data_IF_614069171326
#
_entry.id   IF_614069171326
#
_cell.length_a   1.000
_cell.length_b   1.000
_cell.length_c   1.000
_cell.angle_alpha   90.00
_cell.angle_beta   90.00
_cell.angle_gamma   90.00
#
_symmetry.space_group_name_H-M   'P 1'
#
loop_
_entity.id
_entity.type
_entity.pdbx_description
1 polymer ?
#
# COMPACT_ATOMS: atom_id res chain seq x y z
N UNK A 1 17.99 -13.98 8.81
CA UNK A 1 18.59 -13.46 7.78
C UNK A 1 17.35 -13.14 6.45
N UNK A 2 16.45 -14.02 6.63
CA UNK A 2 15.51 -13.68 5.14
C UNK A 2 14.34 -12.50 5.75
N UNK A 3 13.90 -12.71 6.79
CA UNK A 3 12.99 -11.43 7.63
C UNK A 3 13.65 -10.29 7.27
N UNK A 4 14.85 -10.32 7.98
CA UNK A 4 15.37 -8.87 8.37
C UNK A 4 15.47 -8.22 6.96
N UNK A 5 16.12 -9.12 5.83
CA UNK A 5 15.74 -8.66 4.41
C UNK A 5 14.68 -7.99 3.73
N UNK A 6 13.31 -8.77 4.25
CA UNK A 6 12.44 -8.30 3.39
C UNK A 6 11.74 -7.11 4.15
N UNK A 7 12.00 -6.97 5.69
CA UNK A 7 11.81 -5.87 6.36
C UNK A 7 12.57 -4.26 6.01
N UNK A 8 13.83 -5.02 5.27
CA UNK A 8 14.72 -3.81 5.07
C UNK A 8 13.78 -3.26 3.69
N UNK A 9 13.96 -4.08 3.08
CA UNK A 9 13.34 -3.74 1.60
C UNK A 9 11.75 -2.58 1.08
N UNK A 10 10.99 -3.36 2.55
CA UNK A 10 9.96 -2.21 2.68
C UNK A 10 10.06 -1.05 3.15
N UNK A 11 11.36 -1.04 4.26
CA UNK A 11 11.17 0.24 4.63
C UNK A 11 12.16 1.41 3.72
N UNK A 12 12.99 0.48 2.56
CA UNK A 12 13.64 1.28 1.89
C UNK A 12 12.28 2.00 0.26
N UNK A 13 11.30 0.52 0.17
CA UNK A 13 9.88 1.50 -0.46
C UNK A 13 9.34 2.64 -0.12
N UNK A 14 9.28 2.63 1.15
CA UNK A 14 8.40 3.22 1.90
C UNK A 14 8.88 4.70 1.92
N UNK A 15 10.46 4.66 2.34
CA UNK A 15 10.89 5.94 2.08
C UNK A 15 11.41 6.76 0.97
N UNK A 16 10.92 5.52 -0.54
CA UNK A 16 11.41 6.21 -1.80
C UNK A 16 9.79 6.83 -1.86
N UNK A 17 8.83 5.99 -1.65
CA UNK A 17 7.48 7.32 -1.68
C UNK A 17 7.65 8.09 -1.23
N UNK A 18 7.90 8.36 0.29
CA UNK A 18 7.98 9.61 1.04
C UNK A 18 8.46 10.42 0.29
N UNK A 19 9.67 10.09 -0.55
CA UNK A 19 10.76 11.30 -0.79
C UNK A 19 9.83 12.03 -2.10
N UNK A 20 8.97 11.36 -2.48
CA UNK A 20 8.16 11.48 -3.75
C UNK A 20 6.91 12.77 -3.25
N UNK A 21 6.80 13.51 -4.37
CA UNK A 21 5.17 13.92 -4.17
C UNK A 21 4.20 13.50 -4.79
N UNK A 22 2.73 13.53 -4.54
CA UNK A 22 1.65 13.03 -4.34
C UNK A 22 1.42 12.55 -6.07
N UNK A 23 1.67 11.51 -6.74
CA UNK A 23 1.59 11.35 -8.18
C UNK A 23 1.56 9.86 -8.72
N UNK A 24 1.74 9.94 -9.91
CA UNK A 24 2.11 8.89 -10.28
C UNK A 24 3.29 7.65 -10.16
N UNK A 25 4.03 8.22 -10.32
CA UNK A 25 5.31 8.13 -9.83
C UNK A 25 5.31 7.17 -7.91
N UNK A 26 4.78 8.32 -7.05
CA UNK A 26 4.61 7.73 -6.17
C UNK A 26 3.59 6.42 -5.49
N UNK A 27 2.68 6.48 -6.58
CA UNK A 27 1.54 5.40 -6.72
C UNK A 27 2.40 3.92 -7.00
N UNK A 28 3.22 4.34 -7.91
CA UNK A 28 4.21 2.66 -8.39
C UNK A 28 4.70 2.26 -7.13
N UNK A 29 5.39 3.11 -6.55
CA UNK A 29 6.19 2.57 -5.57
C UNK A 29 5.00 2.30 -3.88
N UNK A 30 4.21 2.96 -4.05
CA UNK A 30 3.64 2.48 -3.13
C UNK A 30 2.69 1.04 -2.64
N UNK A 31 2.55 0.52 -4.75
CA UNK A 31 2.03 -0.52 -4.76
C UNK A 31 3.34 -1.44 -5.05
N UNK A 32 4.63 -1.05 -5.25
CA UNK A 32 5.52 -1.80 -4.64
C UNK A 32 5.91 -2.35 -2.99
N UNK A 33 5.75 -1.14 -2.56
CA UNK A 33 5.76 -1.26 -1.15
C UNK A 33 4.88 -2.42 -0.45
N UNK A 34 3.61 -2.46 -1.04
CA UNK A 34 2.65 -3.26 -0.74
C UNK A 34 3.21 -4.47 -1.16
N UNK A 35 3.40 -4.86 -2.33
CA UNK A 35 4.40 -5.94 -2.09
C UNK A 35 5.75 -6.82 -1.59
N UNK A 36 5.96 -5.55 -1.27
CA UNK A 36 7.26 -5.91 0.02
C UNK A 36 6.64 -6.52 1.42
N UNK A 37 5.55 -5.86 1.51
CA UNK A 37 4.69 -5.71 3.19
C UNK A 37 3.82 -7.44 2.60
N UNK A 38 3.78 -7.52 1.90
CA UNK A 38 3.23 -9.26 1.72
C UNK A 38 4.27 -10.06 1.74
N UNK A 39 5.57 -9.96 1.53
CA UNK A 39 6.62 -11.05 1.50
C UNK A 39 7.33 -10.56 2.50
N UNK A 40 7.41 -9.36 3.82
CA UNK A 40 7.72 -9.45 5.07
C UNK A 40 6.87 -10.27 5.90
N UNK A 41 5.31 -10.14 5.37
CA UNK A 41 4.54 -11.10 6.47
C UNK A 41 4.75 -12.30 6.31
N UNK A 42 4.53 -12.91 5.01
CA UNK A 42 4.83 -14.41 5.22
C UNK A 42 6.10 -14.76 5.47
N UNK A 43 7.01 -13.90 5.16
CA UNK A 43 8.69 -14.31 5.90
C UNK A 43 8.15 -14.27 7.11
N UNK A 44 7.72 -13.58 8.18
CA UNK A 44 7.99 -13.47 9.39
C UNK A 44 6.53 -14.75 9.72
N UNK A 45 5.69 -15.22 9.13
CA UNK A 45 4.56 -16.08 9.43
C UNK A 45 5.46 -17.88 9.46
N UNK A 46 6.08 -17.65 8.12
CA UNK A 46 6.79 -19.00 7.86
C UNK A 46 8.51 -19.30 9.38
N UNK A 47 8.51 -18.11 10.33
CA UNK A 47 9.39 -18.26 11.16
C UNK A 47 9.04 -18.10 12.49
N UNK A 48 7.23 -17.96 12.96
CA UNK A 48 6.74 -17.87 13.84
C UNK A 48 6.56 -19.37 14.53
N UNK A 49 7.11 -20.81 14.32
CA UNK A 49 7.23 -21.51 15.10
C UNK A 49 8.38 -21.49 15.56
N UNK A 50 9.54 -20.92 14.86
CA UNK A 50 10.71 -20.83 16.00
C UNK A 50 10.82 -19.38 16.64
N UNK A 51 10.21 -18.44 16.58
CA UNK A 51 10.58 -16.97 17.12
C UNK A 51 9.16 -16.65 18.10
N UNK A 52 7.99 -17.58 17.77
CA UNK A 52 6.80 -17.37 18.67
C UNK A 52 6.20 -16.34 18.40
N UNK A 53 6.21 -15.70 19.18
CA UNK A 53 5.23 -14.11 19.44
C UNK A 53 5.83 -12.75 19.19
N UNK A 54 6.85 -12.74 18.57
CA UNK A 54 7.62 -12.04 18.35
C UNK A 54 7.53 -11.66 16.76
N UNK A 55 7.69 -13.21 16.06
CA UNK A 55 7.35 -13.10 14.67
C UNK A 55 6.39 -12.55 14.20
N UNK A 56 5.11 -13.43 14.85
CA UNK A 56 3.53 -12.98 14.89
C UNK A 56 3.26 -11.66 15.08
N UNK A 57 3.48 -10.86 15.97
CA UNK A 57 3.89 -9.26 15.81
C UNK A 57 4.46 -8.53 14.62
N UNK A 58 5.52 -8.83 14.41
CA UNK A 58 6.07 -8.40 13.22
C UNK A 58 4.78 -8.96 11.72
N UNK A 59 4.62 -10.15 11.75
CA UNK A 59 3.48 -10.36 10.71
C UNK A 59 2.39 -9.31 11.03
N UNK A 60 1.73 -9.37 11.69
CA UNK A 60 0.70 -8.46 11.76
C UNK A 60 0.60 -6.85 11.59
N UNK A 61 2.20 -6.44 12.07
CA UNK A 61 2.37 -5.01 11.61
C UNK A 61 2.65 -5.25 10.23
N UNK A 62 3.61 -6.01 9.09
CA UNK A 62 3.11 -6.22 8.31
C UNK A 62 2.01 -6.21 7.53
N UNK A 63 0.84 -6.97 8.07
CA UNK A 63 -0.83 -6.99 7.63
C UNK A 63 -1.58 -5.97 7.36
N UNK A 64 -0.88 -5.05 8.70
CA UNK A 64 -1.69 -3.87 8.45
C UNK A 64 -1.08 -2.67 7.60
N UNK A 65 0.42 -2.77 7.54
CA UNK A 65 1.02 -2.14 6.11
C UNK A 65 0.31 -2.53 4.38
N UNK A 66 0.17 -4.08 4.72
CA UNK A 66 -0.29 -4.40 3.05
C UNK A 66 -1.79 -4.28 2.95
N UNK A 67 -2.33 -4.03 3.82
CA UNK A 67 -4.16 -3.58 4.49
C UNK A 67 -4.58 -1.79 3.75
N UNK A 68 -3.74 -1.23 4.23
CA UNK A 68 -3.76 0.45 4.15
C UNK A 68 -3.25 0.84 2.78
N UNK A 69 -2.14 -0.42 1.88
CA UNK A 69 -1.56 -0.15 1.17
C UNK A 69 -2.57 -1.00 -0.01
N UNK A 70 -2.98 -1.90 0.21
CA UNK A 70 -4.47 -1.98 -0.57
C UNK A 70 -5.15 -1.42 -0.92
N UNK A 71 -6.56 -0.88 0.38
CA UNK A 71 -7.26 0.38 0.02
C UNK A 71 -6.35 1.11 -1.18
N UNK A 72 -5.42 1.77 -0.96
CA UNK A 72 -4.39 3.15 -1.91
C UNK A 72 -4.98 2.16 -2.90
N UNK A 73 -4.19 0.95 -3.60
CA UNK A 73 -4.05 0.26 -4.72
C UNK A 73 -5.29 0.19 -5.78
N UNK A 74 -6.18 -0.28 -4.62
CA UNK A 74 -7.44 -0.90 -5.37
C UNK A 74 -7.82 0.92 -5.90
N UNK A 75 -8.12 1.80 -5.31
CA UNK A 75 -8.31 3.04 -5.69
C UNK A 75 -7.88 3.34 -6.88
N UNK A 76 -6.58 3.28 -6.98
CA UNK A 76 -5.84 3.83 -8.30
C UNK A 76 -6.14 2.89 -9.24
N UNK A 77 -6.13 1.63 -8.72
CA UNK A 77 -6.92 1.15 -10.01
C UNK A 77 -8.49 1.06 -10.61
N UNK A 78 -9.26 1.87 -9.69
CA UNK A 78 -10.66 1.69 -10.30
C UNK A 78 -10.23 3.12 -10.73
N UNK A 79 -9.47 4.15 -10.47
CA UNK A 79 -9.40 5.49 -11.30
C UNK A 79 -8.88 5.44 -12.61
N UNK A 80 -8.39 4.34 -12.69
CA UNK A 80 -7.39 3.77 -13.94
C UNK A 80 -8.88 3.61 -15.29
N UNK A 81 -9.64 2.52 -14.79
CA UNK A 81 -10.79 1.87 -15.20
C UNK A 81 -11.67 3.04 -15.58
N UNK A 82 -12.31 3.67 -14.30
CA UNK A 82 -13.62 4.41 -14.65
C UNK A 82 -12.98 6.03 -15.33
N UNK A 83 -11.85 6.65 -15.51
CA UNK A 83 -11.20 7.26 -16.40
C UNK A 83 -11.13 6.67 -17.71
N UNK A 84 -10.78 5.39 -17.97
CA UNK A 84 -11.12 4.96 -19.39
C UNK A 84 -12.93 4.83 -19.98
N UNK A 85 -13.46 4.05 -18.95
CA UNK A 85 -14.91 4.24 -19.43
C UNK A 85 -15.73 5.69 -19.45
N UNK A 86 -15.37 6.89 -18.79
CA UNK A 86 -15.44 8.46 -18.77
C UNK A 86 -15.54 8.74 -20.00
N UNK A 87 -13.77 8.56 -20.47
CA UNK A 87 -13.50 9.31 -21.53
C UNK A 87 -14.37 8.20 -22.99
N UNK A 88 -14.48 7.11 -23.38
CA UNK A 88 -15.19 6.56 -24.10
C UNK A 88 -16.56 7.07 -24.04
N UNK A 89 -17.31 6.72 -22.66
CA UNK A 89 -18.85 7.07 -22.65
C UNK A 89 -19.06 8.86 -23.54
N UNK A 90 -18.16 9.94 -22.95
CA UNK A 90 -18.19 11.20 -23.29
C UNK A 90 -18.08 11.10 -24.88
N UNK A 91 -16.73 10.25 -25.21
CA UNK A 91 -16.97 10.41 -27.08
C UNK A 91 -18.09 10.06 -27.54
N UNK A 92 -19.01 9.14 -26.66
CA UNK A 92 -20.44 8.48 -27.75
C UNK A 92 -20.93 9.34 -27.02
N UNK A 93 -20.84 10.53 -26.79
CA UNK A 93 -21.82 11.52 -26.50
C UNK A 93 -22.95 10.78 -24.89
N UNK A 94 -22.66 9.67 -24.61
CA UNK A 94 -23.34 8.84 -23.85
C UNK A 94 -23.64 9.61 -22.32
N UNK A 95 -24.97 9.58 -21.14
CA UNK A 95 -25.00 10.81 -19.95
C UNK A 95 -24.61 9.96 -18.66
N UNK A 96 -24.12 8.15 -19.00
CA UNK A 96 -22.71 8.18 -18.11
C UNK A 96 -21.57 8.36 -17.62
N UNK A 97 -21.13 9.35 -18.85
CA UNK A 97 -20.06 10.13 -18.43
C UNK A 97 -19.97 10.98 -16.88
N UNK A 98 -20.68 11.84 -17.34
CA UNK A 98 -20.65 12.53 -15.57
C UNK A 98 -20.98 11.50 -14.54
N UNK A 99 -21.67 10.92 -14.14
CA UNK A 99 -21.17 9.88 -13.42
C UNK A 99 -20.19 9.42 -12.92
N UNK A 100 -19.59 8.61 -14.11
CA UNK A 100 -18.48 7.76 -14.20
C UNK A 100 -17.08 8.91 -13.82
N UNK A 101 -17.05 10.58 -14.14
CA UNK A 101 -16.53 11.54 -13.53
C UNK A 101 -16.46 11.64 -12.22
N UNK A 102 -17.55 12.08 -11.55
CA UNK A 102 -17.76 11.64 -10.36
C UNK A 102 -17.32 10.63 -9.47
N UNK A 103 -17.36 9.56 -10.12
CA UNK A 103 -16.75 8.15 -9.64
C UNK A 103 -15.14 8.24 -9.74
N UNK A 104 -14.72 8.87 -10.32
CA UNK A 104 -13.49 9.15 -10.15
C UNK A 104 -12.86 9.96 -9.86
N UNK A 105 -13.22 10.86 -9.65
CA UNK A 105 -13.14 12.31 -7.99
C UNK A 105 -13.20 11.60 -6.75
N UNK A 106 -13.96 10.86 -6.36
CA UNK A 106 -14.10 9.75 -5.38
C UNK A 106 -12.92 8.76 -4.91
N UNK A 107 -12.88 8.39 -6.14
CA UNK A 107 -11.66 7.47 -6.06
C UNK A 107 -10.39 7.74 -5.63
N UNK A 108 -10.06 8.99 -6.73
CA UNK A 108 -8.76 9.87 -6.03
C UNK A 108 -9.28 10.71 -4.56
N UNK A 109 -9.93 10.81 -4.49
CA UNK A 109 -10.17 10.84 -2.92
C UNK A 109 -9.87 9.99 -1.91
N UNK A 110 -10.29 8.33 -2.26
CA UNK A 110 -10.19 7.28 -1.36
C UNK A 110 -8.48 7.25 -1.43
N UNK A 111 -7.69 7.14 -2.62
CA UNK A 111 -6.34 7.08 -3.02
C UNK A 111 -5.45 7.98 -1.92
N UNK A 112 -6.10 9.38 -1.64
CA UNK A 112 -5.23 10.16 -0.90
C UNK A 112 -5.56 9.93 0.60
N UNK A 113 -6.91 9.82 0.89
CA UNK A 113 -7.03 9.01 2.52
C UNK A 113 -6.31 7.56 2.98
N UNK A 114 -6.10 7.14 2.19
CA UNK A 114 -5.41 5.45 2.23
C UNK A 114 -3.91 5.57 2.22
N UNK A 115 -3.39 6.72 1.32
CA UNK A 115 -1.89 6.98 1.30
C UNK A 115 -1.71 7.88 2.94
N UNK A 116 -2.03 8.87 2.84
CA UNK A 116 -2.40 9.65 4.22
C UNK A 116 -2.80 8.93 5.55
N UNK A 117 -3.66 7.98 5.20
CA UNK A 117 -4.00 7.19 6.74
C UNK A 117 -2.46 5.91 7.01
N UNK A 118 -1.74 5.51 5.96
CA UNK A 118 -0.91 4.44 5.93
C UNK A 118 0.60 5.28 6.38
N UNK A 119 0.77 6.67 6.03
CA UNK A 119 2.09 7.53 6.28
C UNK A 119 1.96 7.94 8.10
N UNK A 120 0.50 7.92 8.56
CA UNK A 120 0.08 8.21 9.68
C UNK A 120 0.62 7.28 10.34
N UNK A 121 0.15 5.71 10.43
CA UNK A 121 0.85 4.90 10.83
C UNK A 121 1.66 3.69 10.75
N UNK A 122 2.58 4.81 9.81
CA UNK A 122 3.95 3.81 9.23
C UNK A 122 4.87 3.95 10.65
N UNK A 123 5.37 5.10 11.18
CA UNK A 123 5.95 4.91 12.31
C UNK A 123 5.89 3.76 13.34
N UNK A 124 4.74 3.70 13.59
CA UNK A 124 4.18 2.33 14.56
C UNK A 124 4.34 1.48 13.87
N UNK A 125 4.32 0.91 12.79
CA UNK A 125 4.26 -0.23 11.67
C UNK A 125 6.17 -0.74 11.90
N UNK A 126 6.61 0.60 11.62
CA UNK A 126 8.12 0.29 11.63
C UNK A 126 8.94 0.25 13.01
N UNK A 127 8.43 0.71 13.81
CA UNK A 127 8.92 0.87 14.90
C UNK A 127 9.99 -0.30 15.67
N UNK A 128 10.75 -0.20 15.98
CA UNK A 128 12.07 -0.96 16.78
C UNK A 128 11.67 -2.20 17.73
N UNK A 129 10.72 -1.74 18.50
CA UNK A 129 10.39 -2.76 19.11
C UNK A 129 9.70 -4.37 19.15
N UNK A 130 9.11 -4.22 17.20
CA UNK A 130 8.65 -5.14 16.52
C UNK A 130 10.42 -5.78 15.66
N UNK A 131 11.03 -5.74 15.76
CA UNK A 131 12.82 -5.89 15.05
C UNK A 131 13.69 -6.09 15.73
N UNK A 132 13.86 -6.38 17.15
CA UNK A 132 14.73 -6.57 18.07
C UNK A 132 15.93 -8.18 17.82
N UNK A 133 14.55 -8.80 17.21
CA UNK A 133 15.02 -9.74 17.55
C UNK A 133 15.42 -10.58 15.89
N UNK A 134 15.50 -9.38 14.98
CA UNK A 134 15.85 -9.61 13.85
C UNK A 134 17.78 -9.51 13.97
N UNK A 135 18.45 -9.21 14.57
CA UNK A 135 19.58 -9.15 14.80
C UNK A 135 20.67 -10.02 14.28
#
# INVERSE_FOLDING_TARGET
>A
KLVGRADRRLARKVAAAAALPVGAERDVLLHSARKQAKRLRYAAEIVTPLYGGQAAALAGQAEQAQELLGLHQDATVAQGLLRDWGITAQAEGHPTAFTLGVLLGLEECRARMAERDFFAVWPDISARRYRRWLS
#
